data_IF_399360941839
#
_entry.id   IF_399360941839
#
_cell.length_a   1.000
_cell.length_b   1.000
_cell.length_c   1.000
_cell.angle_alpha   90.00
_cell.angle_beta   90.00
_cell.angle_gamma   90.00
#
_symmetry.space_group_name_H-M   'P 1'
#
loop_
_entity.id
_entity.type
_entity.pdbx_description
1 polymer ?
#
# COMPACT_ATOMS: atom_id res chain seq x y z
N UNK A 1 5.90 -0.79 32.84
CA UNK A 1 7.05 0.35 31.98
C UNK A 1 5.70 0.70 30.57
N UNK A 2 5.90 2.19 30.68
CA UNK A 2 4.97 2.83 29.18
C UNK A 2 5.34 2.40 28.12
N UNK A 3 4.85 1.49 27.07
CA UNK A 3 5.33 1.43 25.72
C UNK A 3 5.83 2.80 25.33
N UNK A 4 6.80 3.35 25.09
CA UNK A 4 7.38 4.38 24.40
C UNK A 4 8.02 4.04 22.94
N UNK A 5 7.21 3.98 21.66
CA UNK A 5 7.49 3.94 20.34
C UNK A 5 7.83 4.70 19.72
N UNK A 6 9.40 4.65 18.77
CA UNK A 6 9.20 5.58 17.81
C UNK A 6 9.49 4.89 16.39
N UNK A 7 8.91 5.92 15.24
CA UNK A 7 8.75 4.68 14.04
C UNK A 7 10.18 5.41 13.29
N UNK A 8 10.40 4.48 12.13
CA UNK A 8 11.28 4.62 11.48
C UNK A 8 10.75 3.74 9.95
N UNK A 9 11.05 4.59 8.64
CA UNK A 9 11.13 6.37 8.79
C UNK A 9 9.96 6.60 9.60
N UNK A 10 9.58 8.26 9.92
CA UNK A 10 9.01 9.00 10.65
C UNK A 10 7.42 8.96 9.40
N UNK A 11 6.54 9.08 10.26
CA UNK A 11 5.00 9.55 9.11
C UNK A 11 5.30 10.80 8.49
N UNK A 12 4.66 10.45 6.84
CA UNK A 12 5.24 11.38 6.02
C UNK A 12 3.61 11.54 5.72
N UNK A 13 2.96 13.36 5.75
CA UNK A 13 1.73 13.61 4.96
C UNK A 13 1.59 12.44 3.74
N UNK A 14 1.65 12.19 3.02
CA UNK A 14 1.44 11.54 1.52
C UNK A 14 0.92 10.10 1.13
N UNK A 15 1.07 9.51 3.17
CA UNK A 15 0.99 8.24 3.20
C UNK A 15 -0.10 8.10 4.77
N UNK A 16 -1.31 8.07 4.74
CA UNK A 16 -1.96 8.49 6.22
C UNK A 16 -1.98 7.01 6.87
N UNK A 17 -1.29 5.89 6.21
CA UNK A 17 -1.53 4.66 7.17
C UNK A 17 -0.44 4.96 8.85
N UNK A 18 0.41 5.47 8.38
CA UNK A 18 1.54 5.13 9.67
C UNK A 18 1.02 6.58 10.61
N UNK A 19 -0.11 8.13 10.16
CA UNK A 19 -0.74 8.73 11.05
C UNK A 19 -1.89 7.99 11.58
N UNK A 20 -2.84 7.55 10.94
CA UNK A 20 -3.34 6.68 11.43
C UNK A 20 -3.55 6.06 12.32
N UNK A 21 -2.23 5.08 12.28
CA UNK A 21 -1.83 4.14 13.31
C UNK A 21 -1.22 4.33 14.23
N UNK A 22 -0.66 5.25 14.15
CA UNK A 22 -0.05 5.52 15.53
C UNK A 22 -1.44 6.59 16.45
N UNK A 23 -1.97 7.21 15.77
CA UNK A 23 -2.93 8.05 16.28
C UNK A 23 -3.82 6.92 17.03
N UNK A 24 -4.71 6.25 16.89
CA UNK A 24 -4.74 4.94 17.31
C UNK A 24 -4.12 3.80 18.48
N UNK A 25 -2.55 4.14 18.49
CA UNK A 25 -2.03 3.27 19.63
C UNK A 25 -1.86 4.32 20.40
N UNK A 26 -1.80 5.61 19.89
CA UNK A 26 -2.18 6.33 21.63
C UNK A 26 -3.24 5.96 22.56
N UNK A 27 -4.33 5.92 21.56
CA UNK A 27 -5.37 5.34 22.29
C UNK A 27 -5.58 3.54 22.99
N UNK A 28 -4.31 3.49 22.47
CA UNK A 28 -4.53 1.76 23.13
C UNK A 28 -2.73 2.32 24.33
N UNK A 29 -2.95 3.31 25.19
CA UNK A 29 -1.84 3.28 25.90
C UNK A 29 -0.43 3.67 25.76
N UNK A 30 -0.15 3.32 24.24
CA UNK A 30 1.34 3.35 23.59
C UNK A 30 1.94 5.06 23.14
N UNK A 31 2.53 5.31 23.79
CA UNK A 31 3.56 6.79 23.97
C UNK A 31 4.03 6.40 22.45
N UNK A 32 3.68 7.54 21.64
CA UNK A 32 4.46 7.82 20.14
C UNK A 32 5.59 8.56 20.12
N UNK A 33 6.80 8.35 20.16
CA UNK A 33 7.69 9.37 20.53
C UNK A 33 7.75 10.01 19.30
N UNK A 34 8.58 11.36 18.95
CA UNK A 34 9.05 12.41 18.00
C UNK A 34 10.30 11.30 17.07
N UNK A 35 10.04 11.53 15.91
CA UNK A 35 10.81 10.90 14.94
C UNK A 35 12.09 11.23 15.52
N UNK A 36 13.25 10.73 15.38
CA UNK A 36 14.68 10.54 15.74
C UNK A 36 15.01 9.94 13.99
N UNK A 37 16.59 10.31 14.32
CA UNK A 37 17.78 9.72 13.67
C UNK A 37 18.05 8.74 14.11
N UNK A 38 18.00 7.15 13.19
CA UNK A 38 18.46 6.24 13.50
C UNK A 38 19.86 6.34 13.54
N UNK A 39 20.76 6.50 14.49
CA UNK A 39 22.42 6.79 14.65
C UNK A 39 22.65 6.19 15.95
N UNK A 40 23.87 5.66 15.73
CA UNK A 40 24.58 5.06 17.28
C UNK A 40 24.16 6.21 18.69
N UNK A 41 24.45 7.43 18.80
CA UNK A 41 24.67 8.54 19.21
C UNK A 41 22.88 8.36 19.75
N UNK A 42 22.16 8.43 19.16
CA UNK A 42 20.48 8.40 19.17
C UNK A 42 19.84 7.87 20.24
N UNK A 43 20.32 6.08 19.72
CA UNK A 43 20.22 5.00 20.34
C UNK A 43 20.54 4.94 21.95
N UNK A 44 21.95 5.17 22.25
CA UNK A 44 22.50 5.64 23.67
C UNK A 44 21.61 6.95 24.42
N UNK A 45 21.06 8.31 23.77
CA UNK A 45 20.43 9.26 24.35
C UNK A 45 19.45 8.91 24.68
N UNK A 46 18.87 7.89 23.79
CA UNK A 46 16.83 7.62 24.16
C UNK A 46 16.70 6.51 24.91
N UNK A 47 17.72 5.70 25.16
CA UNK A 47 17.30 4.08 25.80
C UNK A 47 16.80 4.04 27.02
N UNK A 48 16.72 5.08 27.80
CA UNK A 48 16.24 5.33 28.53
C UNK A 48 14.43 5.75 28.74
N UNK A 49 14.23 6.50 27.48
CA UNK A 49 12.73 7.07 27.34
C UNK A 49 11.81 5.79 25.96
N UNK A 50 13.37 5.65 25.21
CA UNK A 50 12.34 5.07 24.36
C UNK A 50 12.47 3.48 24.37
N UNK A 51 11.33 2.24 24.18
CA UNK A 51 11.46 1.45 24.27
C UNK A 51 11.47 -0.08 23.45
N UNK A 52 10.57 0.70 22.03
CA UNK A 52 10.42 0.29 21.02
C UNK A 52 10.65 0.92 19.56
N UNK A 53 11.86 0.44 18.94
CA UNK A 53 12.02 0.67 17.54
C UNK A 53 10.79 0.38 16.38
N UNK A 54 10.24 0.95 16.16
CA UNK A 54 8.96 0.52 14.80
C UNK A 54 9.78 0.60 13.54
N UNK A 55 9.92 0.15 12.71
CA UNK A 55 10.24 -0.26 11.05
C UNK A 55 9.50 -0.64 10.81
N UNK A 56 8.89 0.37 9.37
CA UNK A 56 8.08 0.41 7.99
C UNK A 56 8.85 0.11 6.34
N UNK A 57 9.58 0.92 6.18
CA UNK A 57 10.63 0.62 4.92
C UNK A 57 11.72 0.74 5.23
N UNK A 58 12.53 -0.15 5.87
CA UNK A 58 14.00 -0.22 5.77
C UNK A 58 14.75 0.34 4.78
N UNK A 59 14.67 0.26 3.24
CA UNK A 59 15.29 0.80 2.33
C UNK A 59 15.55 2.19 2.85
N UNK A 60 15.29 2.91 3.06
CA UNK A 60 15.45 4.35 3.78
C UNK A 60 16.88 4.38 3.94
N UNK A 61 17.29 3.48 4.71
CA UNK A 61 18.61 3.09 5.84
C UNK A 61 19.77 2.58 4.97
N UNK A 62 19.37 1.56 4.25
CA UNK A 62 20.52 1.28 3.47
C UNK A 62 20.86 1.65 1.82
N UNK A 63 19.75 2.21 1.36
CA UNK A 63 20.11 2.70 -0.10
C UNK A 63 20.62 3.76 -0.67
N UNK A 64 21.12 4.46 -1.04
CA UNK A 64 21.62 5.63 -1.54
C UNK A 64 21.86 5.52 -3.33
N UNK A 65 20.74 6.45 -3.56
CA UNK A 65 19.70 6.59 -4.57
C UNK A 65 20.45 8.02 -5.49
N UNK A 66 21.39 8.08 -4.81
CA UNK A 66 22.19 9.77 -5.28
C UNK A 66 23.49 9.80 -5.98
N UNK A 67 23.90 9.89 -7.59
CA UNK A 67 25.35 10.35 -7.93
C UNK A 67 25.47 9.02 -9.27
N UNK A 68 26.73 8.41 -9.33
CA UNK A 68 26.84 8.10 -10.82
C UNK A 68 26.39 6.20 -9.91
N UNK A 69 26.12 5.67 -11.02
CA UNK A 69 25.75 4.12 -10.40
C UNK A 69 26.54 3.76 -9.98
N UNK A 70 27.99 3.33 -10.23
CA UNK A 70 28.76 2.59 -9.57
C UNK A 70 29.41 2.90 -7.99
N UNK A 71 28.95 4.45 -8.00
CA UNK A 71 29.06 4.91 -6.90
C UNK A 71 28.12 4.60 -5.74
N UNK A 72 26.58 4.45 -6.57
CA UNK A 72 25.33 4.07 -5.85
C UNK A 72 25.71 2.84 -5.11
N UNK A 73 26.31 1.48 -5.76
CA UNK A 73 26.34 0.15 -5.59
C UNK A 73 27.06 0.48 -4.18
N UNK A 74 28.46 0.61 -4.11
CA UNK A 74 29.52 0.57 -3.07
C UNK A 74 29.04 1.39 -1.84
N UNK A 75 28.21 2.59 -2.00
CA UNK A 75 27.86 3.13 -0.83
C UNK A 75 26.49 2.92 -0.09
N UNK A 76 25.47 1.90 -0.97
CA UNK A 76 24.24 1.33 -0.58
C UNK A 76 24.95 0.29 0.36
N UNK A 77 25.84 -0.46 -0.44
CA UNK A 77 26.27 -1.80 0.56
C UNK A 77 26.99 -1.25 2.08
N UNK A 78 28.19 -0.13 1.99
CA UNK A 78 28.16 0.32 2.85
C UNK A 78 27.17 1.17 4.06
N UNK A 79 26.18 1.72 3.81
CA UNK A 79 25.03 1.74 4.39
C UNK A 79 24.60 0.65 4.96
N UNK A 80 24.31 -0.39 4.30
CA UNK A 80 23.97 -1.67 4.75
C UNK A 80 25.02 -1.98 6.11
N UNK A 81 25.89 -1.74 5.94
CA UNK A 81 26.95 -2.40 6.85
C UNK A 81 26.80 -1.38 8.39
N UNK A 82 26.60 -0.05 7.98
CA UNK A 82 26.43 0.65 9.22
C UNK A 82 24.38 0.58 9.48
N UNK A 83 23.89 -0.16 9.16
CA UNK A 83 22.25 -0.45 9.43
C UNK A 83 22.60 -1.43 10.47
N UNK A 84 22.95 -2.70 9.71
CA UNK A 84 23.73 -3.90 10.51
C UNK A 84 24.31 -3.46 11.83
N UNK A 85 24.87 -2.75 12.13
CA UNK A 85 25.98 -2.05 13.28
C UNK A 85 24.95 -1.39 14.27
N UNK A 86 24.10 -0.73 13.84
CA UNK A 86 23.18 -0.11 14.82
C UNK A 86 21.96 -0.84 14.78
N UNK A 87 21.03 -1.94 14.14
CA UNK A 87 20.29 -2.74 14.52
C UNK A 87 21.26 -4.16 15.88
N UNK A 88 22.63 -4.07 15.77
CA UNK A 88 23.32 -4.80 17.01
C UNK A 88 23.17 -3.90 18.21
N UNK A 89 23.59 -2.78 18.19
CA UNK A 89 23.29 -1.62 19.03
C UNK A 89 22.44 -1.68 19.75
N UNK A 90 21.23 -1.51 18.42
CA UNK A 90 19.72 -1.32 19.60
C UNK A 90 19.85 -2.80 19.88
N UNK A 91 20.01 -3.67 19.92
CA UNK A 91 19.55 -4.81 20.31
C UNK A 91 20.53 -5.11 21.65
N UNK A 92 21.65 -4.78 21.30
CA UNK A 92 22.53 -4.65 23.00
C UNK A 92 22.36 -4.04 23.97
N UNK A 93 21.71 -2.48 23.46
CA UNK A 93 20.93 -1.52 24.42
C UNK A 93 19.72 -1.72 25.25
N UNK A 94 18.56 -2.96 24.27
CA UNK A 94 17.25 -3.88 25.24
C UNK A 94 16.40 -2.93 24.00
N UNK A 95 16.34 -2.44 23.23
CA UNK A 95 15.75 -2.14 22.52
C UNK A 95 14.34 -3.24 22.04
N UNK A 96 13.46 -2.90 22.08
CA UNK A 96 12.24 -3.95 21.02
C UNK A 96 12.29 -3.09 19.81
N UNK A 97 12.67 -4.33 18.69
CA UNK A 97 12.50 -3.89 17.18
C UNK A 97 10.86 -4.98 16.60
N UNK A 98 10.46 -4.14 16.10
CA UNK A 98 9.15 -4.57 15.34
C UNK A 98 9.67 -3.66 13.58
N UNK A 99 9.06 -4.68 12.94
CA UNK A 99 8.88 -4.48 11.69
C UNK A 99 7.71 -4.80 10.85
N UNK A 100 6.21 -3.73 10.79
CA UNK A 100 5.96 -3.98 9.83
C UNK A 100 6.64 -4.28 8.46
N UNK A 101 6.30 -5.20 7.49
CA UNK A 101 6.37 -5.60 6.49
C UNK A 101 5.22 -5.31 5.44
N UNK A 102 5.32 -3.89 4.50
CA UNK A 102 4.67 -3.74 3.52
C UNK A 102 5.38 -4.18 2.38
N UNK A 103 6.08 -5.20 2.19
CA UNK A 103 6.33 -5.73 0.77
C UNK A 103 7.80 -6.61 0.87
N UNK A 104 7.34 -7.64 0.55
CA UNK A 104 8.89 -8.86 0.51
C UNK A 104 10.00 -7.84 0.20
N UNK A 105 9.90 -7.37 -1.12
CA UNK A 105 11.24 -6.83 -1.83
C UNK A 105 10.95 -5.44 -2.44
N UNK A 106 11.32 -4.46 -2.34
CA UNK A 106 11.02 -3.29 -3.22
C UNK A 106 11.02 -3.31 -4.96
N UNK A 107 10.01 -3.11 -4.97
CA UNK A 107 8.81 -2.92 -6.31
C UNK A 107 9.97 -2.46 -7.60
N UNK A 108 10.49 -1.84 -7.16
CA UNK A 108 11.87 -1.11 -7.79
C UNK A 108 13.62 -0.97 -6.99
N UNK A 109 13.54 -2.50 -7.29
CA UNK A 109 14.95 -2.01 -6.43
C UNK A 109 16.32 -2.44 -7.78
N UNK A 110 17.31 -1.31 -7.57
CA UNK A 110 18.33 -1.25 -8.40
C UNK A 110 18.96 -2.49 -8.07
N UNK A 111 18.88 -3.31 -6.90
CA UNK A 111 19.64 -4.19 -6.24
C UNK A 111 19.51 -4.98 -5.30
N UNK A 112 18.44 -6.23 -6.25
CA UNK A 112 17.80 -7.60 -5.38
C UNK A 112 18.59 -8.10 -3.80
N UNK A 113 19.78 -8.50 -4.38
CA UNK A 113 21.16 -8.88 -3.47
C UNK A 113 20.98 -7.62 -2.11
N UNK A 114 21.09 -6.71 -2.03
CA UNK A 114 21.04 -5.52 -1.27
C UNK A 114 19.91 -5.52 -0.18
N UNK A 115 18.93 -5.48 -0.81
CA UNK A 115 17.19 -5.50 -0.65
C UNK A 115 16.84 -6.97 0.71
N UNK A 116 17.53 -7.94 -0.25
CA UNK A 116 16.94 -9.15 0.48
C UNK A 116 18.23 -9.22 1.82
N UNK A 117 19.62 -8.46 1.82
CA UNK A 117 20.18 -8.52 2.61
C UNK A 117 19.49 -8.04 3.79
N UNK A 118 19.69 -6.51 3.36
CA UNK A 118 18.67 -5.42 4.12
C UNK A 118 17.55 -6.15 4.76
N UNK A 119 16.43 -6.72 4.32
CA UNK A 119 15.45 -7.77 5.24
C UNK A 119 15.40 -8.47 5.48
N UNK A 120 16.33 -9.31 5.46
CA UNK A 120 16.98 -10.55 6.23
C UNK A 120 18.03 -9.88 7.60
N UNK A 121 18.78 -9.05 7.74
CA UNK A 121 18.98 -7.81 8.76
C UNK A 121 18.55 -7.89 9.30
N UNK A 122 17.16 -6.80 9.08
CA UNK A 122 15.99 -6.36 9.92
C UNK A 122 15.44 -7.52 10.79
N UNK A 123 14.99 -8.71 9.90
CA UNK A 123 14.03 -9.95 10.30
C UNK A 123 14.53 -10.64 11.12
N UNK A 124 16.12 -10.78 11.44
CA UNK A 124 17.01 -11.59 12.16
C UNK A 124 17.02 -10.57 13.56
N UNK A 125 17.01 -9.31 13.53
CA UNK A 125 16.84 -8.69 14.58
C UNK A 125 15.72 -7.80 15.17
N UNK A 126 14.73 -8.26 14.54
CA UNK A 126 13.29 -7.80 14.72
C UNK A 126 12.74 -9.05 16.00
N UNK A 127 12.19 -8.51 16.77
CA UNK A 127 11.14 -9.62 17.88
C UNK A 127 10.14 -9.84 17.39
N UNK A 128 9.11 -9.17 16.95
CA UNK A 128 8.18 -9.33 15.74
C UNK A 128 7.76 -8.68 14.45
N UNK A 129 7.36 -9.57 13.19
CA UNK A 129 7.56 -9.30 12.13
C UNK A 129 5.37 -9.32 11.82
N UNK A 130 5.12 -8.01 11.41
CA UNK A 130 3.69 -7.74 11.52
C UNK A 130 3.91 -7.87 9.81
N UNK A 131 3.20 -8.85 9.15
CA UNK A 131 2.43 -9.09 7.88
C UNK A 131 0.70 -8.49 8.16
N UNK A 132 0.56 -7.69 6.71
CA UNK A 132 -0.42 -7.24 6.63
C UNK A 132 -1.43 -8.06 6.00
N UNK A 133 -1.01 -9.30 5.35
CA UNK A 133 -2.07 -10.38 4.73
C UNK A 133 -1.45 -11.64 5.29
N UNK A 134 -1.62 -13.03 5.25
CA UNK A 134 -1.79 -13.87 5.15
C UNK A 134 -0.52 -14.80 4.40
N UNK A 135 -0.85 -13.83 2.91
CA UNK A 135 -0.04 -14.31 1.90
C UNK A 135 1.81 -14.17 2.28
N UNK A 136 2.24 -12.65 2.58
CA UNK A 136 3.16 -12.51 2.87
C UNK A 136 3.24 -12.71 4.41
N UNK A 137 2.87 -13.44 5.33
CA UNK A 137 3.12 -13.89 6.09
C UNK A 137 3.27 -15.04 5.91
N UNK A 138 3.22 -15.96 4.66
CA UNK A 138 3.89 -17.43 4.74
C UNK A 138 5.13 -17.05 4.26
N UNK A 139 4.93 -16.35 3.13
CA UNK A 139 6.63 -16.03 2.25
C UNK A 139 7.43 -15.40 3.65
N UNK A 140 7.22 -14.76 4.14
CA UNK A 140 8.20 -14.31 5.22
C UNK A 140 8.45 -15.57 6.22
N UNK A 141 7.78 -16.62 6.63
CA UNK A 141 8.18 -17.78 7.49
C UNK A 141 8.67 -18.89 6.18
N UNK A 142 9.13 -18.35 4.97
CA UNK A 142 9.17 -19.87 3.91
C UNK A 142 11.02 -18.92 3.96
N UNK A 143 11.01 -17.99 3.55
CA UNK A 143 11.97 -17.14 3.29
C UNK A 143 13.12 -16.56 4.32
N UNK A 144 12.59 -16.69 5.62
CA UNK A 144 13.30 -16.38 7.10
C UNK A 144 13.38 -17.56 7.78
N UNK A 145 14.17 -18.59 7.67
CA UNK A 145 14.10 -19.52 8.79
C UNK A 145 13.96 -19.29 9.81
N UNK A 146 13.40 -20.21 10.40
CA UNK A 146 12.95 -19.95 12.20
C UNK A 146 12.66 -18.48 12.74
N UNK A 147 11.50 -17.61 11.05
CA UNK A 147 10.76 -16.25 11.97
C UNK A 147 9.33 -16.56 12.19
N UNK A 148 8.76 -17.80 12.01
CA UNK A 148 7.48 -18.43 11.77
C UNK A 148 6.49 -17.60 13.24
N UNK A 149 7.67 -17.98 14.40
CA UNK A 149 7.29 -17.87 15.58
C UNK A 149 6.90 -16.64 16.36
N UNK A 150 7.35 -15.35 14.97
CA UNK A 150 7.79 -14.11 15.40
C UNK A 150 6.77 -13.02 14.22
N UNK A 151 6.54 -13.98 13.49
CA UNK A 151 5.12 -13.43 12.38
C UNK A 151 3.95 -13.28 13.02
N UNK A 152 3.00 -11.97 13.12
CA UNK A 152 1.89 -11.80 13.40
C UNK A 152 1.27 -11.54 12.15
N UNK A 153 -0.06 -11.57 11.82
CA UNK A 153 -0.68 -11.22 10.90
C UNK A 153 -1.53 -9.91 11.28
N UNK A 154 -1.41 -9.11 10.88
CA UNK A 154 -2.12 -7.87 11.63
C UNK A 154 -2.45 -7.30 10.19
N UNK A 155 -3.79 -6.38 9.59
CA UNK A 155 -4.16 -6.42 8.76
C UNK A 155 -4.14 -5.10 8.17
N UNK A 156 -4.12 -4.02 7.26
CA UNK A 156 -3.79 -2.64 7.08
C UNK A 156 -5.04 -2.17 7.54
N UNK A 157 -5.34 -1.17 8.29
CA UNK A 157 -6.56 -0.35 8.54
C UNK A 157 -7.17 0.54 7.66
N UNK A 158 -8.45 0.41 7.72
CA UNK A 158 -9.56 1.05 6.50
C UNK A 158 -9.58 2.79 6.29
N UNK A 159 -9.86 2.98 5.78
CA UNK A 159 -9.83 4.65 5.43
C UNK A 159 -11.44 5.09 5.48
N UNK A 160 -12.43 4.15 6.43
CA UNK A 160 -13.46 4.81 6.69
C UNK A 160 -13.24 6.48 7.51
N UNK A 161 -14.15 7.29 7.22
CA UNK A 161 -14.21 8.32 7.48
C UNK A 161 -12.79 9.24 7.88
N UNK A 162 -11.54 8.54 6.85
CA UNK A 162 -10.44 9.39 6.45
C UNK A 162 -10.43 10.29 5.85
N UNK A 163 -11.39 10.35 4.37
CA UNK A 163 -11.50 11.27 3.13
C UNK A 163 -12.88 11.83 3.39
N UNK A 164 -12.64 13.30 3.66
CA UNK A 164 -13.69 13.98 3.38
C UNK A 164 -14.62 13.47 2.27
N UNK A 165 -16.19 13.76 2.18
CA UNK A 165 -16.70 13.64 0.92
C UNK A 165 -17.04 15.13 0.63
N UNK A 166 -17.10 15.49 -0.75
CA UNK A 166 -16.99 16.53 -1.88
C UNK A 166 -18.18 16.73 -2.81
N UNK A 167 -17.94 17.04 -3.80
CA UNK A 167 -18.80 17.11 -4.74
C UNK A 167 -19.62 16.58 -5.22
N UNK A 168 -20.48 16.51 -5.63
CA UNK A 168 -21.81 15.29 -6.14
C UNK A 168 -21.11 13.95 -7.25
N UNK A 169 -21.23 13.48 -7.49
CA UNK A 169 -20.94 12.69 -8.34
C UNK A 169 -21.36 13.02 -9.88
N UNK A 170 -21.89 13.29 -10.24
CA UNK A 170 -22.85 14.08 -11.28
C UNK A 170 -21.87 15.23 -11.62
N UNK A 171 -21.25 16.21 -10.64
CA UNK A 171 -20.19 17.23 -10.99
C UNK A 171 -19.08 16.67 -11.08
N UNK A 172 -18.75 16.40 -10.39
CA UNK A 172 -17.51 15.78 -10.62
C UNK A 172 -17.27 14.85 -12.28
N UNK A 173 -18.03 14.08 -12.26
CA UNK A 173 -18.22 13.43 -13.90
C UNK A 173 -18.16 14.81 -15.03
N UNK A 174 -19.06 15.36 -14.41
CA UNK A 174 -19.25 16.80 -15.52
C UNK A 174 -17.89 17.24 -16.11
N UNK A 175 -17.05 17.47 -14.63
CA UNK A 175 -16.11 18.22 -14.72
C UNK A 175 -14.51 17.66 -15.31
N UNK A 176 -14.53 16.59 -15.17
CA UNK A 176 -14.20 15.09 -15.65
C UNK A 176 -13.78 15.15 -17.29
N UNK A 177 -15.11 15.73 -17.87
CA UNK A 177 -15.51 15.15 -19.07
C UNK A 177 -16.23 13.93 -19.48
N UNK A 178 -16.60 13.22 -18.25
CA UNK A 178 -16.95 11.87 -18.40
C UNK A 178 -18.70 12.12 -18.46
N UNK A 179 -19.37 10.78 -19.27
CA UNK A 179 -21.06 10.86 -19.10
C UNK A 179 -21.43 10.62 -18.01
N UNK A 180 -23.03 11.23 -17.31
CA UNK A 180 -23.49 10.79 -16.32
C UNK A 180 -23.87 9.43 -16.32
N UNK A 181 -23.85 9.00 -17.58
CA UNK A 181 -24.45 7.48 -18.09
C UNK A 181 -22.86 6.47 -17.68
N UNK A 182 -22.22 6.95 -17.80
CA UNK A 182 -20.96 6.02 -18.06
C UNK A 182 -20.80 5.29 -17.08
N UNK A 183 -20.06 4.15 -17.95
CA UNK A 183 -19.50 2.86 -16.47
C UNK A 183 -17.87 2.94 -16.55
N UNK A 184 -17.67 3.98 -15.40
CA UNK A 184 -16.47 4.23 -14.74
C UNK A 184 -15.46 3.62 -14.13
N UNK A 185 -14.45 3.01 -14.84
CA UNK A 185 -13.42 2.26 -13.81
C UNK A 185 -11.93 2.93 -13.54
N UNK A 186 -11.83 2.95 -11.69
CA UNK A 186 -10.74 4.13 -11.34
C UNK A 186 -9.72 2.86 -11.42
N UNK A 187 -8.61 3.57 -11.89
CA UNK A 187 -7.35 3.57 -11.51
C UNK A 187 -6.40 4.63 -10.32
N UNK A 188 -6.72 4.26 -9.11
CA UNK A 188 -5.84 5.42 -8.13
C UNK A 188 -4.86 5.19 -7.20
N UNK A 189 -3.86 6.22 -7.33
CA UNK A 189 -2.74 6.20 -6.25
C UNK A 189 -1.24 6.53 -7.47
N UNK A 190 -0.11 6.95 -7.02
CA UNK A 190 1.18 6.67 -7.48
C UNK A 190 1.29 5.57 -8.91
N UNK A 191 1.64 6.39 -10.36
CA UNK A 191 1.78 5.55 -11.23
C UNK A 191 3.26 5.02 -11.39
N UNK A 192 3.22 4.02 -11.67
CA UNK A 192 4.66 3.84 -11.60
C UNK A 192 4.47 1.77 -12.29
N UNK A 193 5.68 1.31 -13.21
CA UNK A 193 5.81 0.60 -13.82
C UNK A 193 5.53 -0.67 -13.41
N UNK A 194 5.19 -1.24 -11.89
CA UNK A 194 4.83 -2.35 -11.23
C UNK A 194 3.52 -2.18 -11.33
N UNK A 195 2.55 -1.40 -11.87
CA UNK A 195 0.87 -1.29 -11.76
C UNK A 195 0.90 -1.39 -13.20
N UNK A 196 1.66 -1.34 -14.38
CA UNK A 196 1.09 -2.73 -15.66
C UNK A 196 0.16 -1.69 -16.19
N UNK A 197 0.34 -0.06 -16.29
CA UNK A 197 -0.42 0.70 -17.12
C UNK A 197 -1.01 0.40 -18.19
N UNK A 198 0.34 -0.53 -19.44
CA UNK A 198 -0.33 -0.98 -20.65
C UNK A 198 -1.28 -2.32 -20.45
N UNK A 199 -1.16 -3.39 -19.51
CA UNK A 199 -2.06 -3.88 -19.55
C UNK A 199 -3.77 -3.53 -18.97
N UNK A 200 -3.75 -2.24 -18.18
CA UNK A 200 -4.52 -1.64 -17.54
C UNK A 200 -5.52 -0.74 -18.82
N UNK A 201 -4.72 -0.31 -19.75
CA UNK A 201 -5.28 0.16 -20.29
C UNK A 201 -5.75 -0.42 -21.81
N UNK A 202 -4.98 -1.87 -22.25
CA UNK A 202 -5.13 -2.43 -23.24
C UNK A 202 -6.74 -3.63 -23.02
N UNK A 203 -6.54 -3.78 -20.97
CA UNK A 203 -7.30 -4.55 -20.97
C UNK A 203 -9.03 -3.93 -20.83
N UNK A 204 -8.80 -2.52 -20.45
CA UNK A 204 -10.29 -1.93 -20.62
C UNK A 204 -10.69 -1.36 -22.00
N UNK A 205 -9.50 -1.53 -23.41
CA UNK A 205 -10.08 -1.47 -24.10
C UNK A 205 -10.55 -2.54 -24.61
N UNK A 206 -10.13 -3.77 -24.38
CA UNK A 206 -10.21 -5.09 -25.35
C UNK A 206 -11.72 -5.56 -24.25
N UNK A 207 -12.29 -4.86 -23.45
CA UNK A 207 -13.14 -5.00 -22.79
C UNK A 207 -14.41 -4.34 -23.48
N UNK A 208 -14.56 -3.94 -24.15
CA UNK A 208 -15.35 -3.17 -25.54
C UNK A 208 -16.60 -2.73 -23.97
N UNK A 209 -16.19 -2.29 -23.67
CA UNK A 209 -17.53 -1.31 -22.64
C UNK A 209 -18.76 -0.11 -23.23
N UNK A 210 -19.99 -0.66 -23.44
CA UNK A 210 -20.47 0.38 -23.55
C UNK A 210 -20.80 1.83 -23.34
N UNK A 211 -20.28 2.92 -23.75
CA UNK A 211 -20.10 4.44 -22.88
C UNK A 211 -18.74 3.61 -21.45
N UNK A 212 -18.30 3.63 -21.86
CA UNK A 212 -16.97 2.78 -20.45
C UNK A 212 -16.42 4.10 -20.65
N UNK A 213 -15.81 4.41 -19.24
CA UNK A 213 -14.99 5.37 -19.12
C UNK A 213 -13.67 4.98 -17.76
N UNK A 214 -12.64 4.89 -18.27
CA UNK A 214 -10.99 4.79 -18.04
C UNK A 214 -10.46 5.69 -17.29
N UNK A 215 -10.91 6.12 -15.98
CA UNK A 215 -10.29 7.35 -14.81
C UNK A 215 -8.71 6.92 -14.09
N UNK A 216 -7.51 7.35 -14.80
CA UNK A 216 -6.48 7.04 -13.95
C UNK A 216 -6.33 8.75 -13.24
N UNK A 217 -6.37 8.37 -12.21
CA UNK A 217 -5.94 9.48 -11.27
C UNK A 217 -4.54 9.31 -10.19
N UNK A 218 -3.53 9.86 -10.33
CA UNK A 218 -2.45 9.96 -9.14
C UNK A 218 -0.97 10.46 -10.05
N UNK A 219 -0.24 10.47 -8.80
CA UNK A 219 1.26 11.36 -9.06
C UNK A 219 1.98 10.52 -10.26
N UNK A 220 2.21 10.72 -10.95
CA UNK A 220 3.28 9.69 -12.15
C UNK A 220 4.94 10.03 -11.45
N UNK A 221 5.34 8.70 -11.16
CA UNK A 221 6.39 8.93 -10.69
C UNK A 221 7.67 7.95 -11.45
N UNK A 222 7.22 8.03 -12.66
CA UNK A 222 8.12 6.94 -13.84
C UNK A 222 7.28 8.24 -15.33
N UNK A 223 8.57 8.49 -15.74
CA UNK A 223 8.19 9.61 -16.99
C UNK A 223 7.18 8.31 -18.21
N UNK A 224 7.77 7.24 -18.30
CA UNK A 224 7.61 6.24 -19.36
C UNK A 224 5.98 5.87 -19.38
N UNK A 225 5.79 5.58 -17.98
CA UNK A 225 4.25 5.74 -17.28
C UNK A 225 3.11 6.32 -18.14
N UNK A 226 4.21 7.61 -17.33
CA UNK A 226 3.30 8.94 -17.88
C UNK A 226 2.92 9.06 -19.13
N UNK A 227 3.95 9.21 -20.75
CA UNK A 227 4.18 9.17 -22.15
C UNK A 227 2.78 8.58 -21.99
N UNK A 228 3.07 7.06 -21.43
CA UNK A 228 2.22 5.99 -22.48
C UNK A 228 0.60 6.57 -21.89
N UNK A 229 0.63 7.30 -20.91
CA UNK A 229 -0.93 7.36 -20.21
C UNK A 229 -1.57 8.93 -21.39
N UNK A 230 -0.88 9.44 -21.06
CA UNK A 230 -0.81 11.10 -22.03
C UNK A 230 -1.14 10.18 -24.06
N UNK A 231 -0.74 9.46 -24.33
CA UNK A 231 -0.97 8.97 -25.52
C UNK A 231 -2.03 8.12 -25.65
N UNK A 232 -2.08 7.26 -24.56
CA UNK A 232 -3.36 6.45 -24.64
C UNK A 232 -4.56 7.77 -24.10
N UNK A 233 -4.52 8.47 -23.82
CA UNK A 233 -5.61 9.44 -23.40
C UNK A 233 -6.29 10.71 -24.43
N UNK A 234 -5.10 10.76 -25.62
CA UNK A 234 -5.02 11.37 -26.59
C UNK A 234 -5.38 11.05 -27.78
N UNK A 235 -5.90 9.23 -28.31
CA UNK A 235 -5.75 8.58 -28.92
C UNK A 235 -7.76 8.42 -28.57
N UNK A 236 -8.28 8.66 -27.85
CA UNK A 236 -9.67 8.33 -27.27
C UNK A 236 -10.10 8.83 -26.28
N UNK A 237 -11.67 9.61 -26.46
CA UNK A 237 -12.34 10.42 -25.27
C UNK A 237 -12.32 9.38 -23.72
N UNK A 238 -12.49 8.06 -24.27
CA UNK A 238 -12.54 6.92 -23.11
C UNK A 238 -11.89 6.66 -21.62
N UNK A 239 -10.51 7.28 -21.79
CA UNK A 239 -9.77 7.42 -20.79
C UNK A 239 -9.36 8.85 -20.58
N UNK A 240 -9.55 8.99 -19.46
CA UNK A 240 -9.24 10.38 -18.61
C UNK A 240 -8.32 10.17 -17.63
N UNK A 241 -7.20 11.49 -17.56
CA UNK A 241 -6.33 11.61 -16.38
C UNK A 241 -6.46 12.22 -15.99
N UNK A 242 -6.13 12.59 -14.89
CA UNK A 242 -5.09 13.28 -13.31
C UNK A 242 -3.95 13.12 -13.14
N UNK A 243 -2.95 13.24 -13.93
CA UNK A 243 -1.78 13.17 -13.31
C UNK A 243 -1.34 14.21 -12.51
N UNK A 244 -1.74 14.18 -11.21
CA UNK A 244 -0.93 15.29 -10.16
C UNK A 244 -1.25 14.70 -8.87
N UNK A 245 -0.81 14.88 -7.92
CA UNK A 245 -0.99 14.38 -6.80
C UNK A 245 -2.66 14.92 -6.22
N UNK A 246 -3.27 14.12 -5.75
CA UNK A 246 -4.75 14.05 -5.61
C UNK A 246 -4.93 14.94 -3.95
N UNK A 247 -5.45 16.15 -3.92
CA UNK A 247 -5.20 16.65 -2.28
C UNK A 247 -6.51 15.42 -1.66
N UNK A 248 -6.20 15.72 -0.34
CA UNK A 248 -6.91 14.29 0.49
C UNK A 248 -8.90 14.62 0.38
N UNK A 249 -9.05 16.07 -0.20
CA UNK A 249 -10.63 16.44 -0.27
C UNK A 249 -10.63 15.64 -1.25
N UNK A 250 -10.22 15.89 -2.56
CA UNK A 250 -10.79 15.10 -4.22
C UNK A 250 -10.48 13.61 -4.53
N UNK A 251 -10.11 12.94 -3.26
CA UNK A 251 -10.06 11.79 -2.90
C UNK A 251 -11.01 11.21 -3.09
N UNK A 252 -12.19 11.48 -2.08
CA UNK A 252 -13.23 10.34 -1.48
C UNK A 252 -14.34 11.04 -3.43
N UNK A 253 -14.30 12.21 -4.04
CA UNK A 253 -14.95 12.65 -5.19
C UNK A 253 -14.54 11.70 -6.62
N UNK A 254 -13.52 11.53 -6.47
CA UNK A 254 -12.72 10.14 -7.51
C UNK A 254 -13.47 9.14 -7.57
N UNK A 255 -13.54 8.48 -6.19
CA UNK A 255 -14.30 7.42 -6.20
C UNK A 255 -15.69 7.31 -6.06
N UNK A 256 -16.22 8.18 -5.29
CA UNK A 256 -17.55 8.50 -5.43
C UNK A 256 -18.31 8.91 -7.68
N UNK A 257 -17.24 9.07 -8.22
CA UNK A 257 -17.19 9.61 -9.50
C UNK A 257 -17.65 8.51 -10.02
N UNK A 258 -17.41 7.02 -9.44
CA UNK A 258 -16.51 5.93 -10.24
C UNK A 258 -17.93 4.82 -9.77
N UNK A 259 -17.70 3.78 -10.88
CA UNK A 259 -18.19 2.32 -10.72
C UNK A 259 -17.45 1.25 -9.87
N UNK A 260 -16.45 1.04 -10.27
CA UNK A 260 -15.40 -0.17 -9.75
C UNK A 260 -13.93 0.46 -9.98
N UNK A 261 -13.08 -0.09 -9.13
CA UNK A 261 -11.30 0.28 -8.83
C UNK A 261 -10.81 -0.39 -9.24
N UNK A 262 -9.73 -0.03 -10.06
CA UNK A 262 -8.77 -1.55 -10.85
C UNK A 262 -7.71 -1.36 -10.19
N UNK A 263 -7.14 -2.60 -9.92
CA UNK A 263 -5.38 -3.12 -9.75
C UNK A 263 -5.20 -3.53 -10.79
N UNK A 264 -3.87 -3.48 -11.31
CA UNK A 264 -2.98 -4.15 -12.27
C UNK A 264 -1.73 -4.72 -11.79
N UNK A 265 -1.33 -4.49 -10.80
CA UNK A 265 -0.12 -4.52 -9.91
C UNK A 265 0.11 -6.31 -9.87
N UNK A 266 1.20 -6.44 -9.94
CA UNK A 266 2.10 -8.10 -9.98
C UNK A 266 2.71 -8.21 -9.03
N UNK A 267 2.43 -7.50 -7.93
CA UNK A 267 3.41 -7.74 -6.72
C UNK A 267 2.41 -8.20 -5.61
N UNK A 268 2.50 -9.57 -5.00
CA UNK A 268 1.61 -10.16 -3.88
C UNK A 268 0.93 -9.27 -2.81
N UNK A 269 1.67 -7.82 -2.40
CA UNK A 269 1.31 -7.06 -1.06
C UNK A 269 -0.12 -6.52 -1.06
N UNK A 270 -0.40 -6.49 0.22
CA UNK A 270 -1.55 -5.45 0.38
C UNK A 270 -1.49 -4.01 0.24
N UNK A 271 -2.55 -3.62 -0.75
CA UNK A 271 -2.63 -2.38 -1.89
C UNK A 271 -3.34 -1.63 -1.11
N UNK A 272 -3.02 -0.16 -0.10
CA UNK A 272 -3.66 0.72 0.14
C UNK A 272 -4.66 1.31 -0.67
N UNK A 273 -4.70 1.52 -1.91
CA UNK A 273 -5.50 1.82 -2.65
C UNK A 273 -6.68 1.03 -2.64
N UNK A 274 -6.41 -0.42 -2.68
CA UNK A 274 -7.49 -1.18 -2.84
C UNK A 274 -8.19 -1.20 -1.47
N UNK A 275 -7.19 -1.56 -0.38
CA UNK A 275 -8.21 -1.15 0.95
C UNK A 275 -8.77 0.32 0.84
N UNK A 276 -8.61 1.47 0.41
CA UNK A 276 -8.83 2.47 -0.08
C UNK A 276 -10.76 2.72 -0.41
N UNK A 277 -10.16 1.73 -1.88
CA UNK A 277 -11.61 1.19 -2.82
C UNK A 277 -12.64 0.76 -1.64
N UNK A 278 -12.45 -0.20 -1.06
CA UNK A 278 -13.51 -0.98 -0.26
C UNK A 278 -13.82 0.18 0.79
N UNK A 279 -13.21 0.58 1.66
CA UNK A 279 -13.45 2.17 2.44
C UNK A 279 -14.57 2.88 2.12
N UNK A 280 -14.17 2.95 0.90
CA UNK A 280 -15.41 4.06 -0.13
C UNK A 280 -16.42 3.35 -0.54
N UNK A 281 -16.59 1.86 -0.09
CA UNK A 281 -17.37 1.20 -0.98
C UNK A 281 -17.42 0.72 -2.56
N UNK A 282 -16.23 1.00 -3.05
CA UNK A 282 -16.05 1.12 -4.33
C UNK A 282 -15.43 -0.60 -4.47
N UNK A 283 -15.97 -1.63 -5.32
CA UNK A 283 -15.48 -2.97 -5.28
C UNK A 283 -14.42 -3.01 -6.05
N UNK A 284 -13.97 -4.01 -6.16
CA UNK A 284 -12.78 -4.11 -7.02
C UNK A 284 -12.69 -4.74 -8.10
N UNK A 285 -11.67 -4.46 -9.15
CA UNK A 285 -10.97 -5.63 -9.75
C UNK A 285 -10.02 -5.93 -9.50
N UNK A 286 -9.23 -6.97 -9.48
CA UNK A 286 -7.65 -6.82 -9.15
C UNK A 286 -7.62 -8.29 -9.39
N UNK A 287 -6.17 -8.84 -9.62
CA UNK A 287 -5.09 -9.48 -10.25
C UNK A 287 -6.04 -10.97 -9.44
N UNK A 288 -5.15 -12.55 -9.38
CA UNK A 288 -6.21 -13.41 -8.12
C UNK A 288 -4.89 -13.50 -7.70
N UNK A 289 -4.21 -12.60 -7.13
CA UNK A 289 -3.31 -12.93 -6.14
C UNK A 289 -3.74 -13.56 -4.97
N UNK A 290 -2.97 -14.07 -3.44
CA UNK A 290 -3.49 -14.40 -2.76
C UNK A 290 -3.84 -13.30 -1.62
N UNK A 291 -3.16 -12.41 -1.52
CA UNK A 291 -3.75 -10.74 -0.78
C UNK A 291 -5.03 -10.23 -1.38
N UNK A 292 -5.17 -9.92 -2.61
CA UNK A 292 -6.08 -9.55 -3.02
C UNK A 292 -7.77 -10.78 -2.93
N UNK A 293 -7.45 -11.98 -2.98
CA UNK A 293 -8.48 -12.87 -2.54
C UNK A 293 -8.67 -12.88 -1.31
N UNK A 294 -8.14 -12.88 -0.91
CA UNK A 294 -7.84 -12.30 0.67
C UNK A 294 -8.68 -11.33 1.31
N UNK A 295 -8.13 -10.04 0.62
CA UNK A 295 -9.02 -8.84 0.71
C UNK A 295 -10.35 -8.29 0.42
N UNK A 296 -10.68 -9.03 -0.75
CA UNK A 296 -12.49 -9.05 -1.42
C UNK A 296 -13.14 -10.44 -0.89
N UNK A 297 -12.16 -11.12 0.01
CA UNK A 297 -12.51 -12.18 0.67
C UNK A 297 -13.45 -13.23 -0.23
N UNK A 298 -12.40 -13.56 -0.89
CA UNK A 298 -12.75 -14.81 -1.83
C UNK A 298 -13.89 -13.99 -3.16
N UNK A 299 -13.64 -12.60 -4.03
CA UNK A 299 -14.37 -11.86 -4.76
C UNK A 299 -16.12 -11.65 -4.28
N UNK A 300 -16.06 -11.60 -2.66
CA UNK A 300 -17.27 -11.32 -2.62
C UNK A 300 -17.44 -9.79 -2.76
N UNK A 301 -16.28 -8.83 -2.24
CA UNK A 301 -16.48 -7.49 -2.72
C UNK A 301 -15.85 -7.09 -4.10
N UNK A 302 -15.22 -7.76 -4.81
CA UNK A 302 -14.62 -7.71 -6.43
C UNK A 302 -14.62 -8.86 -7.25
N UNK A 303 -13.95 -8.42 -8.34
CA UNK A 303 -13.89 -9.43 -9.62
C UNK A 303 -12.10 -9.74 -9.50
N UNK A 304 -11.90 -11.20 -9.71
CA UNK A 304 -10.27 -11.37 -10.07
C UNK A 304 -10.05 -11.70 -11.71
N UNK A 305 -9.07 -11.81 -12.18
CA UNK A 305 -8.39 -11.78 -13.42
C UNK A 305 -6.70 -12.31 -13.24
N UNK A 306 -6.67 -12.96 -14.25
CA UNK A 306 -5.20 -13.47 -13.79
C UNK A 306 -3.97 -12.54 -14.22
N UNK A 307 -3.12 -12.50 -13.38
CA UNK A 307 -2.23 -11.23 -13.16
C UNK A 307 -0.88 -10.79 -14.71
N UNK A 308 -1.60 -9.94 -15.11
CA UNK A 308 -0.77 -9.52 -16.23
C UNK A 308 -1.42 -9.85 -17.64
N UNK A 309 -2.63 -10.19 -17.61
CA UNK A 309 -2.89 -10.61 -18.58
C UNK A 309 -4.19 -10.23 -18.96
N UNK A 310 -3.93 -8.66 -20.19
CA UNK A 310 -5.40 -8.15 -20.72
C UNK A 310 -6.88 -8.40 -20.66
N UNK A 311 -6.22 -9.70 -21.45
CA UNK A 311 -7.72 -10.15 -21.72
C UNK A 311 -8.64 -11.02 -20.78
N UNK A 312 -7.92 -11.36 -19.66
CA UNK A 312 -9.03 -11.73 -18.44
C UNK A 312 -9.28 -10.71 -17.58
N UNK A 313 -8.42 -9.61 -18.10
CA UNK A 313 -8.70 -8.35 -17.29
C UNK A 313 -9.98 -7.71 -17.95
N UNK A 314 -9.78 -7.78 -19.17
CA UNK A 314 -10.77 -7.71 -20.06
C UNK A 314 -12.68 -8.21 -19.36
N UNK A 315 -12.23 -9.59 -19.75
CA UNK A 315 -13.38 -10.24 -19.12
C UNK A 315 -14.27 -9.91 -17.80
N UNK A 316 -13.06 -9.70 -16.34
CA UNK A 316 -13.89 -9.20 -15.56
C UNK A 316 -14.15 -7.65 -15.33
N UNK A 317 -13.83 -6.75 -16.08
CA UNK A 317 -14.58 -5.66 -16.39
C UNK A 317 -15.54 -5.74 -16.83
N UNK A 318 -15.71 -6.68 -18.06
CA UNK A 318 -17.27 -7.05 -18.86
C UNK A 318 -18.26 -7.93 -17.25
N UNK A 319 -17.78 -8.54 -16.70
CA UNK A 319 -18.71 -9.02 -15.60
C UNK A 319 -19.01 -7.76 -14.93
N UNK A 320 -17.93 -6.91 -14.73
CA UNK A 320 -18.31 -5.66 -13.76
C UNK A 320 -19.70 -4.80 -13.87
N UNK A 321 -19.28 -4.71 -15.50
CA UNK A 321 -20.18 -3.65 -16.29
C UNK A 321 -21.45 -4.33 -16.09
N UNK A 322 -22.09 -5.54 -16.55
CA UNK A 322 -22.59 -6.15 -17.25
C UNK A 322 -24.30 -5.93 -16.15
N UNK A 323 -23.92 -5.48 -14.69
CA UNK A 323 -24.94 -6.18 -13.31
C UNK A 323 -24.90 -4.92 -12.59
N UNK A 324 -25.64 -3.76 -12.93
CA UNK A 324 -25.87 -3.05 -11.37
C UNK A 324 -26.25 -3.58 -10.56
N UNK A 325 -27.08 -4.45 -10.44
CA UNK A 325 -27.53 -4.75 -9.24
C UNK A 325 -26.34 -6.01 -8.42
N UNK A 326 -25.27 -6.63 -9.26
CA UNK A 326 -24.41 -7.52 -8.82
C UNK A 326 -22.90 -6.39 -8.16
N UNK A 327 -23.02 -5.36 -9.09
CA UNK A 327 -22.11 -4.00 -8.27
C UNK A 327 -22.60 -3.94 -6.69
N UNK A 328 -24.07 -3.54 -6.67
CA UNK A 328 -24.65 -2.75 -5.75
C UNK A 328 -24.36 -4.32 -4.21
N UNK A 329 -24.76 -4.96 -4.73
CA UNK A 329 -24.03 -6.05 -3.72
C UNK A 329 -22.62 -6.18 -3.55
N UNK A 330 -21.63 -6.58 -4.29
CA UNK A 330 -20.09 -6.46 -4.17
C UNK A 330 -19.85 -4.79 -3.08
N UNK A 331 -20.54 -3.68 -3.64
CA UNK A 331 -20.24 -2.75 -2.87
C UNK A 331 -20.29 -2.75 -1.48
N UNK A 332 -21.24 -3.21 -0.92
CA UNK A 332 -22.35 -3.79 0.56
C UNK A 332 -21.21 -4.32 0.89
N UNK A 333 -20.79 -5.55 0.36
CA UNK A 333 -19.56 -6.68 0.97
C UNK A 333 -18.20 -5.41 0.72
N UNK A 334 -18.02 -4.97 0.25
CA UNK A 334 -16.59 -4.04 0.48
C UNK A 334 -17.22 -3.10 1.43
N UNK A 335 -17.87 -2.56 1.65
CA UNK A 335 -17.94 -1.70 3.06
C UNK A 335 -17.91 -2.60 4.47
N UNK A 336 -18.54 -3.74 4.43
CA UNK A 336 -18.49 -4.77 5.31
C UNK A 336 -17.12 -5.61 5.26
N UNK A 337 -16.35 -5.47 4.20
CA UNK A 337 -14.92 -5.66 4.63
C UNK A 337 -14.14 -5.15 5.18
N UNK A 338 -14.34 -3.56 4.78
CA UNK A 338 -13.54 -2.26 5.10
C UNK A 338 -13.92 -1.68 6.85
N UNK A 339 -15.24 -2.11 7.55
CA UNK A 339 -15.38 -2.25 8.52
C UNK A 339 -14.56 -3.22 9.36
N UNK A 340 -14.47 -4.31 9.11
CA UNK A 340 -13.74 -5.60 9.73
C UNK A 340 -12.12 -5.00 9.85
N UNK A 341 -11.83 -4.44 9.28
CA UNK A 341 -10.22 -3.11 9.32
C UNK A 341 -10.52 -2.28 10.52
N UNK A 342 -10.99 -2.38 10.99
CA UNK A 342 -11.04 -1.38 11.89
C UNK A 342 -9.83 -0.43 12.72
N UNK A 343 -9.48 0.77 12.91
CA UNK A 343 -8.12 0.77 13.55
C UNK A 343 -8.31 0.44 14.94
N UNK A 344 -9.16 0.70 15.76
CA UNK A 344 -9.38 0.45 17.28
C UNK A 344 -8.83 -0.95 17.05
N UNK A 345 -9.18 -2.05 16.56
CA UNK A 345 -8.55 -3.31 16.61
C UNK A 345 -7.20 -3.73 16.13
N UNK A 346 -6.83 -3.08 14.46
CA UNK A 346 -5.97 -3.21 13.98
C UNK A 346 -4.41 -2.42 15.58
N UNK A 347 -4.85 -1.40 16.00
CA UNK A 347 -3.69 -0.48 16.90
C UNK A 347 -3.96 -1.53 18.30
N UNK A 348 -5.51 -2.47 18.59
CA UNK A 348 -5.14 -3.34 20.02
C UNK A 348 -3.92 -4.20 19.65
N UNK A 349 -4.46 -5.03 18.51
CA UNK A 349 -2.90 -6.04 18.08
C UNK A 349 -1.92 -5.08 17.99
N UNK A 350 -1.94 -4.53 17.18
CA UNK A 350 -0.39 -3.70 17.43
C UNK A 350 0.26 -3.46 18.29
N UNK A 351 -0.24 -2.40 19.28
CA UNK A 351 -0.06 -2.21 20.54
C UNK A 351 0.14 -3.76 21.34
N UNK A 352 0.21 -5.01 21.19
CA UNK A 352 0.20 -6.39 21.61
C UNK A 352 1.62 -6.38 21.28
N UNK A 353 2.11 -6.19 20.04
CA UNK A 353 3.27 -6.76 19.06
C UNK A 353 4.37 -5.48 19.30
N UNK A 354 3.82 -4.41 19.91
CA UNK A 354 5.12 -3.36 20.32
C UNK A 354 5.80 -3.43 21.68
N UNK A 355 4.47 -3.69 22.72
CA UNK A 355 4.73 -3.73 23.85
C UNK A 355 6.07 -5.02 24.31
N UNK A 356 6.96 -4.82 25.31
CA UNK A 356 8.02 -6.05 25.56
C UNK A 356 7.54 -6.83 26.10
N UNK A 357 7.66 -8.23 26.15
CA UNK A 357 7.33 -9.49 26.84
C UNK A 357 7.40 -9.23 28.16
#
# INVERSE_FOLDING_TARGET
MNTRVVSFPPPIDRNPYQALLYRHLADQGVEVGSAGRFTVGWLHENRALVTTLHFHWPEYYYRFDRGPHAARGLLSWARLVLFAVRLTVARRLGYRIVWTVHQLSPHESSSRRLDRAGAWLLARSSHVLIALDRSTAGALAAELSGSAARVRVIPHGSYIGVYPRGRPRAEVRSHLGISGDAFVVLSFGQIRKYKQVDVLVEGFRAAHIPQGALLVAGLPLDGEESRHLAEAAGAGREIVTVLEFVPNEGVAELFDASDVAVTTRIDGGTSGAAVLALSLGLPIVAPSLPAYEELTGGGRAGWHFDSGDAGSLAAALRLAAASPAVRAKKARAALERAERLAWPEIAAQTAAALRPA
#
